data_IF_675673220587
#
_entry.id   IF_675673220587
#
_cell.length_a   1.000
_cell.length_b   1.000
_cell.length_c   1.000
_cell.angle_alpha   90.00
_cell.angle_beta   90.00
_cell.angle_gamma   90.00
#
_symmetry.space_group_name_H-M   'P 1'
#
loop_
_entity.id
_entity.type
_entity.pdbx_description
1 polymer ?
#
# COMPACT_ATOMS: atom_id res chain seq x y z
N UNK A 1 -2.92 -38.16 -35.18
CA UNK A 1 -1.86 -38.53 -34.44
C UNK A 1 -0.75 -37.82 -33.84
N UNK A 2 -0.59 -37.05 -32.80
CA UNK A 2 -0.19 -36.89 -32.09
C UNK A 2 1.18 -36.93 -30.83
N UNK A 3 2.01 -37.46 -31.78
CA UNK A 3 3.15 -37.92 -31.09
C UNK A 3 3.26 -37.32 -29.21
N UNK A 4 3.90 -38.59 -28.88
CA UNK A 4 3.67 -38.30 -27.27
C UNK A 4 4.59 -37.06 -26.66
N UNK A 5 5.76 -36.96 -27.38
CA UNK A 5 6.78 -35.86 -27.33
C UNK A 5 5.86 -34.53 -27.40
N UNK A 6 4.83 -34.20 -27.91
CA UNK A 6 4.21 -32.95 -27.93
C UNK A 6 3.91 -32.19 -26.58
N UNK A 7 3.18 -33.00 -26.04
CA UNK A 7 1.74 -32.93 -24.83
C UNK A 7 3.31 -32.75 -23.64
N UNK A 8 4.56 -33.45 -24.00
CA UNK A 8 5.14 -32.92 -23.11
C UNK A 8 5.69 -31.30 -22.88
N UNK A 9 5.89 -30.76 -23.79
CA UNK A 9 6.30 -29.72 -24.04
C UNK A 9 5.81 -28.70 -23.77
N UNK A 10 4.28 -28.92 -23.77
CA UNK A 10 3.23 -27.98 -23.71
C UNK A 10 2.89 -27.66 -22.43
N UNK A 11 2.71 -29.31 -21.30
CA UNK A 11 2.40 -28.82 -19.90
C UNK A 11 3.58 -28.50 -19.58
N UNK A 12 5.61 -28.61 -20.09
CA UNK A 12 6.07 -28.08 -18.77
C UNK A 12 6.07 -26.37 -18.88
N UNK A 13 5.50 -25.85 -19.89
CA UNK A 13 5.46 -24.58 -20.28
C UNK A 13 4.03 -23.56 -19.84
N UNK A 14 3.08 -24.42 -19.43
CA UNK A 14 2.37 -24.02 -18.16
C UNK A 14 2.44 -23.98 -17.00
N UNK A 15 3.27 -25.14 -16.35
CA UNK A 15 4.12 -24.64 -15.00
C UNK A 15 4.84 -23.42 -14.61
N UNK A 16 5.36 -22.81 -15.45
CA UNK A 16 6.56 -21.61 -15.60
C UNK A 16 5.99 -20.39 -15.27
N UNK A 17 4.06 -20.42 -15.24
CA UNK A 17 3.37 -19.37 -15.59
C UNK A 17 2.86 -18.64 -14.67
N UNK A 18 2.57 -20.02 -13.97
CA UNK A 18 1.80 -20.12 -12.75
C UNK A 18 2.63 -19.85 -11.27
N UNK A 19 3.78 -19.73 -11.31
CA UNK A 19 4.94 -19.55 -10.27
C UNK A 19 5.46 -18.25 -9.98
N UNK A 20 4.78 -17.38 -11.17
CA UNK A 20 5.30 -16.25 -11.29
C UNK A 20 4.56 -15.13 -10.59
N UNK A 21 3.54 -15.63 -10.17
CA UNK A 21 2.12 -14.70 -9.46
C UNK A 21 2.12 -15.24 -8.21
N UNK A 22 2.47 -15.29 -7.38
CA UNK A 22 2.52 -16.07 -6.04
C UNK A 22 3.76 -15.61 -5.55
N UNK A 23 4.59 -14.54 -5.57
CA UNK A 23 5.72 -14.01 -4.86
C UNK A 23 5.40 -12.42 -4.77
N UNK A 24 4.00 -11.90 -5.08
CA UNK A 24 3.98 -10.62 -4.68
C UNK A 24 3.08 -10.03 -3.29
N UNK A 25 2.46 -11.77 -2.90
CA UNK A 25 1.60 -11.78 -2.06
C UNK A 25 1.46 -12.06 -0.55
N UNK A 26 2.93 -12.47 -0.19
CA UNK A 26 3.00 -12.96 1.38
C UNK A 26 3.67 -11.73 1.99
N UNK A 27 3.20 -10.95 2.60
CA UNK A 27 3.65 -9.75 3.84
C UNK A 27 2.31 -10.18 4.89
N UNK A 28 2.61 -10.33 6.30
CA UNK A 28 1.90 -10.33 7.35
C UNK A 28 0.61 -8.98 7.38
N UNK A 29 -0.64 -9.17 7.77
CA UNK A 29 -1.55 -8.66 7.91
C UNK A 29 -1.55 -6.63 8.86
N UNK A 30 -0.58 -6.75 9.41
CA UNK A 30 -0.20 -5.48 10.04
C UNK A 30 0.81 -4.52 9.69
N UNK A 31 0.44 -3.87 8.68
CA UNK A 31 1.84 -2.50 8.24
C UNK A 31 0.57 -1.83 7.11
N UNK A 32 0.01 -0.72 8.21
CA UNK A 32 -0.58 0.62 7.11
C UNK A 32 0.57 1.85 6.64
N UNK A 33 1.52 0.71 5.89
CA UNK A 33 2.63 1.68 5.61
C UNK A 33 2.70 1.02 3.79
N UNK A 34 2.03 2.54 3.34
CA UNK A 34 1.97 2.66 1.52
C UNK A 34 1.80 1.95 0.63
N UNK A 35 1.18 0.23 1.14
CA UNK A 35 1.08 -0.68 0.42
C UNK A 35 -0.09 0.01 -0.65
N UNK A 36 0.36 0.29 -1.76
CA UNK A 36 -0.95 0.83 -2.93
C UNK A 36 -1.08 2.29 -3.33
N UNK A 37 0.13 3.22 -2.40
CA UNK A 37 0.45 4.13 -3.13
C UNK A 37 1.02 4.69 -4.42
N UNK A 38 0.32 4.71 -5.65
CA UNK A 38 1.26 4.58 -7.39
C UNK A 38 0.57 5.44 -7.84
N UNK A 39 2.09 6.27 -8.49
CA UNK A 39 1.20 7.25 -9.33
C UNK A 39 2.16 6.64 -10.97
N UNK A 40 0.95 7.15 -12.26
CA UNK A 40 1.31 6.68 -12.90
C UNK A 40 0.94 8.28 -14.34
N UNK A 41 1.85 8.42 -14.92
CA UNK A 41 1.82 10.00 -15.10
C UNK A 41 1.68 11.08 -14.27
N UNK A 42 0.41 11.87 -13.87
CA UNK A 42 -0.21 12.65 -13.01
C UNK A 42 -1.15 12.18 -12.27
N UNK A 43 -1.62 10.94 -12.04
CA UNK A 43 -2.31 10.26 -11.57
C UNK A 43 -2.33 9.62 -10.41
N UNK A 44 -2.58 9.93 -9.25
CA UNK A 44 -2.92 9.51 -8.13
C UNK A 44 -3.35 8.08 -7.88
N UNK A 45 -2.88 7.07 -7.83
CA UNK A 45 -3.76 6.11 -7.48
C UNK A 45 -3.43 5.00 -5.63
N UNK A 46 -4.31 4.87 -5.44
CA UNK A 46 -4.13 3.90 -4.07
C UNK A 46 -5.00 2.97 -3.35
N UNK A 47 -4.07 1.96 -3.56
CA UNK A 47 -4.82 0.80 -3.39
C UNK A 47 -5.34 -0.33 -4.30
N UNK A 48 -4.57 0.41 -5.20
CA UNK A 48 -5.34 0.10 -6.60
C UNK A 48 -6.62 0.78 -7.72
N UNK A 49 -6.83 1.67 -6.55
CA UNK A 49 -8.06 2.89 -6.97
C UNK A 49 -7.85 3.84 -7.69
N UNK A 50 -7.94 4.12 -8.46
CA UNK A 50 -7.85 6.17 -8.96
C UNK A 50 -8.43 6.96 -7.21
N UNK A 51 -7.69 7.86 -7.30
CA UNK A 51 -7.77 8.60 -6.28
C UNK A 51 -8.44 10.35 -6.87
N UNK A 52 -7.40 10.59 -7.88
CA UNK A 52 -7.21 11.83 -8.65
C UNK A 52 -6.22 12.34 -9.28
N UNK A 53 -6.04 12.81 -10.26
CA UNK A 53 -5.00 14.18 -10.36
C UNK A 53 -3.88 14.26 -9.63
N UNK A 54 -2.87 14.56 -9.52
CA UNK A 54 -1.81 14.97 -8.18
C UNK A 54 -1.93 16.57 -9.13
N UNK A 55 -1.43 17.53 -7.77
CA UNK A 55 -1.86 19.14 -7.62
C UNK A 55 -0.14 19.20 -7.77
N UNK A 56 0.23 20.42 -8.77
CA UNK A 56 1.68 20.55 -9.40
C UNK A 56 2.54 21.12 -7.79
N UNK A 57 2.18 21.07 -6.91
CA UNK A 57 3.28 21.39 -5.56
C UNK A 57 3.69 19.69 -5.52
N UNK A 58 2.39 18.78 -5.25
CA UNK A 58 2.67 17.55 -5.10
C UNK A 58 3.33 16.20 -6.03
N UNK A 59 3.32 17.18 -7.37
CA UNK A 59 4.21 16.54 -8.55
C UNK A 59 5.41 17.07 -8.02
N UNK A 60 6.02 18.13 -7.99
CA UNK A 60 7.44 18.17 -7.11
C UNK A 60 7.80 17.48 -6.13
N UNK A 61 6.63 17.31 -5.48
CA UNK A 61 7.32 16.44 -3.81
C UNK A 61 7.42 14.84 -4.67
N UNK A 62 6.81 14.29 -5.65
CA UNK A 62 7.54 13.20 -6.43
C UNK A 62 8.52 13.36 -7.36
N UNK A 63 8.94 14.31 -7.90
CA UNK A 63 10.25 14.42 -8.39
C UNK A 63 11.29 14.36 -7.40
N UNK A 64 11.27 15.41 -6.50
CA UNK A 64 11.81 15.12 -5.36
C UNK A 64 12.54 13.63 -4.32
N UNK A 65 11.05 13.16 -4.72
CA UNK A 65 11.75 11.89 -4.00
C UNK A 65 12.02 10.78 -5.34
N UNK A 66 12.03 11.21 -6.07
CA UNK A 66 12.24 10.00 -7.46
C UNK A 66 13.63 10.47 -7.40
N UNK A 67 13.87 11.15 -7.22
CA UNK A 67 15.84 11.96 -6.97
C UNK A 67 16.66 11.28 -6.20
N UNK A 68 15.79 11.40 -4.86
CA UNK A 68 15.92 10.75 -3.55
C UNK A 68 16.18 9.86 -3.58
N UNK A 69 15.19 8.98 -4.23
CA UNK A 69 15.13 7.24 -4.56
C UNK A 69 16.36 6.37 -4.82
N UNK A 70 16.56 7.77 -6.11
CA UNK A 70 17.95 7.29 -7.21
C UNK A 70 19.27 7.08 -6.24
N UNK A 71 19.31 8.03 -5.64
CA UNK A 71 20.53 8.44 -4.87
C UNK A 71 20.89 7.38 -3.65
N UNK A 72 19.53 6.90 -3.19
CA UNK A 72 19.60 5.83 -2.04
C UNK A 72 19.95 4.78 -2.44
N UNK A 73 19.21 4.13 -3.55
CA UNK A 73 19.88 3.39 -4.74
C UNK A 73 21.07 3.08 -4.54
N UNK A 74 21.97 3.57 -5.26
CA UNK A 74 23.20 4.00 -5.66
C UNK A 74 23.78 3.68 -4.75
N UNK A 75 23.42 4.60 -3.38
CA UNK A 75 24.67 4.03 -2.54
C UNK A 75 24.16 2.90 -1.86
N UNK A 76 23.10 2.03 -1.40
CA UNK A 76 23.02 1.10 -1.39
C UNK A 76 23.39 -0.35 -2.59
N UNK A 77 23.63 -0.03 -4.07
CA UNK A 77 24.40 -0.62 -4.53
C UNK A 77 26.12 -0.69 -4.70
N UNK A 78 26.33 0.39 -4.30
CA UNK A 78 27.37 1.16 -3.98
C UNK A 78 28.04 0.36 -2.80
N UNK A 79 27.40 0.07 -1.82
CA UNK A 79 28.01 -0.83 -0.36
C UNK A 79 28.21 -1.86 -0.20
N UNK A 80 26.88 -3.05 -1.46
CA UNK A 80 27.06 -4.13 -1.79
C UNK A 80 28.79 -4.42 -2.81
N UNK A 81 28.64 -3.66 -3.59
CA UNK A 81 30.30 -4.11 -4.52
C UNK A 81 31.22 -3.87 -3.83
N UNK A 82 31.02 -2.68 -2.62
CA UNK A 82 32.48 -2.74 -1.75
C UNK A 82 32.54 -3.96 -0.41
N UNK A 83 31.61 -4.54 -0.81
CA UNK A 83 31.37 -5.45 0.66
C UNK A 83 32.58 -6.13 1.00
N UNK A 84 32.85 -7.02 0.07
CA UNK A 84 34.21 -8.23 -0.59
C UNK A 84 35.40 -7.39 0.33
N UNK A 85 35.41 -6.54 -0.34
CA UNK A 85 36.80 -5.38 0.04
C UNK A 85 37.00 -4.74 1.56
N UNK A 86 35.40 -4.50 2.06
CA UNK A 86 35.40 -3.92 3.15
C UNK A 86 36.03 -5.20 4.07
N UNK A 87 35.45 -6.66 4.08
CA UNK A 87 35.81 -7.53 4.63
C UNK A 87 37.42 -8.25 4.74
N UNK A 88 38.03 -7.98 2.88
CA UNK A 88 39.50 -8.16 2.92
C UNK A 88 40.43 -6.97 4.01
N UNK A 89 39.78 -6.23 3.68
CA UNK A 89 40.91 -4.48 4.80
C UNK A 89 40.33 -4.69 6.01
N UNK A 90 39.25 -5.83 6.76
CA UNK A 90 38.40 -6.03 8.05
C UNK A 90 38.41 -4.29 8.68
N UNK A 91 37.50 -3.35 7.63
CA UNK A 91 37.33 -1.91 7.44
C UNK A 91 35.43 -2.31 7.95
N UNK A 92 35.23 -0.85 8.75
CA UNK A 92 34.09 -0.69 9.46
C UNK A 92 32.90 -0.52 8.35
N UNK A 93 31.77 -1.72 8.55
CA UNK A 93 31.07 -1.42 7.90
C UNK A 93 30.05 -0.05 7.34
N UNK A 94 30.49 0.58 6.20
CA UNK A 94 29.18 1.86 6.40
C UNK A 94 27.81 1.86 7.03
N UNK A 95 27.43 3.20 7.55
CA UNK A 95 26.01 3.24 7.98
C UNK A 95 25.16 3.01 6.53
N UNK A 96 24.33 2.01 6.94
CA UNK A 96 23.10 2.07 5.88
C UNK A 96 22.48 3.42 5.61
N UNK A 97 22.23 3.84 4.04
CA UNK A 97 21.41 4.74 4.13
C UNK A 97 19.89 5.15 4.88
N UNK A 98 19.38 6.15 4.49
CA UNK A 98 17.80 6.21 5.37
C UNK A 98 17.46 6.15 3.42
N UNK A 99 16.25 5.32 4.22
CA UNK A 99 15.29 5.27 2.78
C UNK A 99 14.69 6.33 3.00
N UNK A 100 14.67 7.26 1.95
CA UNK A 100 13.15 9.01 1.49
C UNK A 100 12.11 8.44 2.26
N UNK A 101 11.90 9.37 2.92
CA UNK A 101 10.49 9.92 3.43
C UNK A 101 9.47 9.44 2.21
N UNK A 102 7.97 8.92 1.73
CA UNK A 102 7.57 8.86 1.19
C UNK A 102 6.85 10.04 0.79
N UNK A 103 6.23 10.72 0.09
CA UNK A 103 5.41 11.41 -0.53
C UNK A 103 3.88 11.86 0.59
N UNK A 104 3.54 13.06 0.88
CA UNK A 104 3.04 12.88 1.99
C UNK A 104 0.99 12.99 1.36
N UNK A 105 1.14 13.20 0.16
CA UNK A 105 0.01 12.50 -0.43
C UNK A 105 -0.24 11.44 -0.65
N UNK A 106 0.78 10.37 0.26
CA UNK A 106 0.40 8.94 0.01
C UNK A 106 -0.37 8.64 1.10
N UNK A 107 -0.74 9.38 2.26
CA UNK A 107 -0.93 9.13 3.79
C UNK A 107 -1.93 10.23 4.06
N UNK A 108 -2.35 11.21 2.97
CA UNK A 108 -3.98 11.69 2.91
C UNK A 108 -4.62 11.00 3.00
N UNK A 109 -5.76 11.57 3.81
CA UNK A 109 -7.60 11.47 3.89
C UNK A 109 -8.01 10.53 2.95
N UNK A 110 -7.86 11.34 1.53
CA UNK A 110 -8.13 10.27 0.08
C UNK A 110 -8.03 9.77 -0.05
N UNK A 111 -6.50 8.95 0.44
CA UNK A 111 -5.68 8.19 0.09
C UNK A 111 -5.64 6.56 1.09
N UNK A 112 -6.68 7.38 2.41
CA UNK A 112 -6.85 6.06 3.39
C UNK A 112 -7.93 5.33 3.23
N UNK A 113 -7.93 4.03 3.00
CA UNK A 113 -9.01 2.94 2.80
C UNK A 113 -9.15 2.24 4.06
N UNK A 114 -10.76 2.70 4.40
CA UNK A 114 -11.24 1.82 5.73
C UNK A 114 -11.80 0.53 5.21
N UNK A 115 -11.72 -0.19 6.01
CA UNK A 115 -11.95 -1.83 5.81
C UNK A 115 -13.20 -1.97 6.66
N UNK A 116 -14.49 -2.49 5.81
CA UNK A 116 -15.17 -2.86 6.72
C UNK A 116 -16.03 -4.28 6.77
N UNK A 117 -16.53 -4.91 7.52
CA UNK A 117 -17.40 -6.01 7.11
C UNK A 117 -17.99 -6.46 5.64
N UNK A 118 -17.67 -6.84 4.70
CA UNK A 118 -18.56 -6.88 3.30
C UNK A 118 -17.92 -5.72 2.48
N UNK A 119 -17.40 -4.47 2.94
CA UNK A 119 -16.96 -3.51 1.44
C UNK A 119 -15.51 -2.98 2.31
N UNK A 120 -15.01 -2.03 1.29
CA UNK A 120 -14.18 -1.03 1.48
C UNK A 120 -14.57 0.34 1.26
N UNK A 121 -14.12 1.40 1.63
CA UNK A 121 -14.38 2.76 1.72
C UNK A 121 -12.96 3.55 2.14
N UNK A 122 -12.92 4.03 0.08
CA UNK A 122 -11.77 4.79 -0.09
C UNK A 122 -12.36 6.03 -0.25
N UNK A 123 -11.77 7.28 -0.46
CA UNK A 123 -12.11 8.66 -0.86
C UNK A 123 -13.56 9.02 -0.98
N UNK A 124 -14.44 8.60 -0.25
CA UNK A 124 -15.98 8.52 0.04
C UNK A 124 -16.36 7.84 -1.14
N UNK A 125 -15.53 6.79 -1.64
CA UNK A 125 -16.11 5.45 -2.43
C UNK A 125 -15.92 4.17 -2.14
N UNK A 126 -17.27 3.76 -2.29
CA UNK A 126 -17.63 2.09 -1.84
C UNK A 126 -17.35 1.33 -2.53
N UNK A 127 -16.56 0.22 -2.65
CA UNK A 127 -16.30 -0.70 -2.72
C UNK A 127 -16.24 -2.23 -2.36
N UNK A 128 -16.65 -2.91 -3.53
CA UNK A 128 -17.39 -4.38 -2.89
C UNK A 128 -16.72 -5.47 -3.92
N UNK A 129 -15.90 -6.15 -2.86
CA UNK A 129 -14.62 -7.43 -3.45
C UNK A 129 -13.86 -6.46 -4.74
N UNK A 130 -13.55 -5.49 -4.29
CA UNK A 130 -12.99 -4.29 -4.58
C UNK A 130 -13.04 -3.53 -5.83
N UNK A 131 -14.01 -3.89 -6.24
CA UNK A 131 -14.83 -3.26 -7.33
C UNK A 131 -15.62 -1.42 -7.01
N UNK A 132 -15.55 -1.02 -7.75
CA UNK A 132 -16.50 0.26 -6.93
C UNK A 132 -18.05 0.11 -6.95
N UNK A 133 -18.64 0.33 -6.50
CA UNK A 133 -20.50 0.36 -5.96
C UNK A 133 -20.55 1.39 -5.96
N UNK A 134 -20.56 2.35 -5.58
CA UNK A 134 -21.21 3.81 -5.33
C UNK A 134 -20.45 4.69 -4.34
N UNK A 135 -20.80 6.24 -4.66
CA UNK A 135 -20.20 7.53 -4.18
C UNK A 135 -21.03 7.12 -2.44
N UNK A 136 -20.22 7.60 -1.52
CA UNK A 136 -20.78 7.74 -0.20
C UNK A 136 -22.10 9.41 -0.37
N UNK A 137 -23.20 9.45 0.39
CA UNK A 137 -23.62 10.16 0.25
C UNK A 137 -23.58 10.98 1.26
N UNK A 138 -24.24 12.34 1.17
CA UNK A 138 -23.52 13.42 2.00
C UNK A 138 -23.52 13.54 3.64
N UNK A 139 -24.78 12.24 4.16
CA UNK A 139 -24.72 11.92 5.54
C UNK A 139 -23.61 11.06 5.45
N UNK A 140 -23.07 10.09 4.83
CA UNK A 140 -22.27 9.25 4.90
C UNK A 140 -20.96 9.74 4.94
N UNK A 141 -20.59 10.30 4.42
CA UNK A 141 -19.71 11.13 3.98
C UNK A 141 -18.96 12.16 5.45
N UNK A 142 -20.40 12.43 6.28
CA UNK A 142 -20.36 13.21 7.35
C UNK A 142 -19.68 12.01 8.40
N UNK A 143 -20.45 10.99 8.11
CA UNK A 143 -20.60 9.68 9.55
C UNK A 143 -18.73 9.13 9.41
N UNK A 144 -18.64 9.29 8.02
CA UNK A 144 -16.89 8.50 7.73
C UNK A 144 -16.07 10.01 8.37
N UNK A 145 -16.12 11.19 7.90
CA UNK A 145 -15.40 11.75 8.68
C UNK A 145 -15.25 11.75 10.01
N UNK A 146 -16.52 11.67 10.71
CA UNK A 146 -16.41 11.73 12.39
C UNK A 146 -15.86 10.37 13.33
N UNK A 147 -15.81 9.32 12.43
CA UNK A 147 -15.51 7.99 12.29
C UNK A 147 -13.40 8.58 12.21
N UNK A 148 -13.23 8.69 10.97
CA UNK A 148 -11.53 9.27 11.07
C UNK A 148 -11.18 9.81 11.76
N UNK A 149 -11.66 11.20 12.57
CA UNK A 149 -11.13 11.36 13.48
C UNK A 149 -11.24 10.95 14.73
N UNK A 150 -12.28 10.47 14.79
CA UNK A 150 -12.19 9.62 16.22
C UNK A 150 -11.04 8.59 16.00
N UNK A 151 -10.90 7.57 15.42
CA UNK A 151 -9.89 6.31 14.72
C UNK A 151 -8.41 7.65 15.50
N UNK A 152 -8.35 8.57 14.81
CA UNK A 152 -6.95 9.25 14.32
C UNK A 152 -6.51 9.75 16.01
N UNK A 153 -7.91 10.13 16.53
CA UNK A 153 -7.44 10.42 18.17
C UNK A 153 -7.06 9.60 19.24
N UNK A 154 -7.43 8.76 18.81
CA UNK A 154 -7.19 7.27 19.95
C UNK A 154 -5.56 6.86 19.33
N UNK A 155 -4.86 7.16 21.04
CA UNK A 155 -3.73 6.26 20.19
C UNK A 155 -3.96 4.46 20.30
N UNK A 156 -3.59 3.95 19.59
CA UNK A 156 -3.45 2.60 19.41
C UNK A 156 -2.50 2.08 20.38
N UNK A 157 -3.42 0.54 20.61
CA UNK A 157 -3.24 -0.24 21.88
C UNK A 157 -2.09 -0.82 21.60
N UNK A 158 -0.79 0.07 22.45
CA UNK A 158 0.20 -1.20 22.56
C UNK A 158 0.21 -2.28 22.82
N UNK A 159 0.91 -3.60 21.95
CA UNK A 159 0.49 -4.63 22.31
C UNK A 159 0.11 -5.05 24.26
N UNK A 160 -0.95 -5.31 24.51
CA UNK A 160 -1.11 -6.28 26.21
C UNK A 160 -3.02 -6.46 25.32
N UNK A 161 -3.42 -7.87 25.71
CA UNK A 161 -4.47 -7.68 25.06
C UNK A 161 -5.49 -8.28 25.67
N UNK A 162 -5.97 -6.32 26.32
CA UNK A 162 -7.07 -5.95 27.04
C UNK A 162 -7.53 -4.91 25.91
N UNK A 163 -8.80 -5.18 25.29
CA UNK A 163 -10.23 -4.48 23.99
C UNK A 163 -9.96 -3.31 24.66
N UNK A 164 -9.82 -2.34 23.87
CA UNK A 164 -9.73 -0.63 24.02
C UNK A 164 -11.63 -0.82 24.13
N UNK A 165 -11.30 0.44 25.20
CA UNK A 165 -13.06 0.52 25.75
C UNK A 165 -13.81 0.88 24.45
N UNK A 166 -14.69 0.45 24.24
CA UNK A 166 -16.12 0.70 23.00
C UNK A 166 -15.92 2.49 22.97
N UNK A 167 -16.01 3.24 22.15
CA UNK A 167 -16.20 4.67 21.87
C UNK A 167 -18.04 4.39 22.37
N UNK A 168 -17.39 6.20 22.97
CA UNK A 168 -19.10 6.54 23.94
C UNK A 168 -20.06 6.61 22.93
N UNK A 169 -19.89 6.78 21.96
CA UNK A 169 -20.80 6.18 20.63
C UNK A 169 -20.09 5.79 19.54
N UNK A 170 -20.30 4.87 19.40
CA UNK A 170 -20.89 3.80 18.50
C UNK A 170 -20.97 4.45 16.83
N UNK A 171 -20.96 5.18 16.17
CA UNK A 171 -21.33 5.47 14.95
C UNK A 171 -21.27 4.50 14.06
N UNK A 172 -22.82 3.68 13.88
CA UNK A 172 -22.89 2.89 13.20
C UNK A 172 -22.71 3.02 11.68
N UNK A 173 -21.50 2.88 10.74
CA UNK A 173 -21.54 2.91 9.66
C UNK A 173 -22.01 2.36 8.67
N UNK A 174 -23.38 1.82 8.52
CA UNK A 174 -24.34 1.27 7.72
C UNK A 174 -23.68 1.31 6.29
N UNK A 175 -22.34 1.49 5.50
CA UNK A 175 -22.09 1.66 4.57
C UNK A 175 -22.09 0.19 3.47
N UNK A 176 -21.88 -0.75 4.24
CA UNK A 176 -22.00 -2.03 3.89
C UNK A 176 -23.11 -3.28 4.25
N UNK A 177 -23.88 -3.00 4.54
CA UNK A 177 -25.12 -3.67 4.86
C UNK A 177 -26.44 -3.37 4.33
N UNK A 178 -26.98 -2.41 3.47
CA UNK A 178 -27.96 -2.68 2.45
C UNK A 178 -28.56 -3.71 1.47
N UNK A 179 -29.15 -4.75 2.50
CA UNK A 179 -29.74 -6.12 2.14
C UNK A 179 -31.15 -5.32 1.30
#
# INVERSE_FOLDING_TARGET
MFTKTTIIVLMASMVAIAVAQQFFNQQPPNMGGAIGCVVTGKKLYSHGNYIRDLAEDEFKELKKYKKELTAFKKKIDEAFANAENLERTNATIPPMPLRPAMPAFCSKSDTTMYIFTGCTVQNYKVYVAGKYARDLTTKEKKQLDIFAKQIADKPTPAGNGTAPAPPAKQINLDFCTEF
#
